data_IF_662654403310
#
_entry.id   IF_662654403310
#
_cell.length_a   1.000
_cell.length_b   1.000
_cell.length_c   1.000
_cell.angle_alpha   90.00
_cell.angle_beta   90.00
_cell.angle_gamma   90.00
#
_symmetry.space_group_name_H-M   'P 1'
#
loop_
_entity.id
_entity.type
_entity.pdbx_description
1 polymer ?
#
# COMPACT_ATOMS: atom_id res chain seq x y z
N UNK A 1 -7.31 -11.57 -18.42
CA UNK A 1 -8.33 -10.59 -18.65
C UNK A 1 -9.00 -10.41 -17.05
N UNK A 2 -8.97 -8.62 -16.45
CA UNK A 2 -10.12 -8.94 -15.35
C UNK A 2 -11.28 -8.83 -16.08
N UNK A 3 -12.22 -9.92 -15.94
CA UNK A 3 -13.74 -10.04 -15.54
C UNK A 3 -14.49 -8.51 -15.89
N UNK A 4 -14.56 -8.34 -16.95
CA UNK A 4 -14.97 -6.75 -17.23
C UNK A 4 -16.50 -6.78 -15.99
N UNK A 5 -16.57 -7.18 -15.45
CA UNK A 5 -17.72 -7.26 -14.59
C UNK A 5 -17.38 -6.99 -12.74
N UNK A 6 -16.12 -6.79 -12.43
CA UNK A 6 -15.58 -6.31 -11.30
C UNK A 6 -15.44 -5.26 -11.16
N UNK A 7 -15.87 -5.06 -9.30
CA UNK A 7 -16.19 -3.42 -8.98
C UNK A 7 -14.82 -3.23 -8.43
N UNK A 8 -14.01 -2.44 -8.66
CA UNK A 8 -12.86 -1.71 -7.98
C UNK A 8 -13.37 -0.94 -6.70
N UNK A 9 -13.19 -1.57 -5.41
CA UNK A 9 -13.23 -0.25 -4.31
C UNK A 9 -12.31 0.19 -3.74
N UNK A 10 -11.68 1.07 -3.41
CA UNK A 10 -10.62 1.91 -2.99
C UNK A 10 -11.05 2.18 -1.57
N UNK A 11 -10.62 1.68 -0.32
CA UNK A 11 -11.23 2.37 0.79
C UNK A 11 -9.67 3.55 1.29
N UNK A 12 -10.17 4.96 1.40
CA UNK A 12 -9.00 5.68 1.71
C UNK A 12 -9.79 7.04 2.91
N UNK A 13 -8.94 6.92 3.39
CA UNK A 13 -9.22 8.46 4.29
C UNK A 13 -8.86 9.84 3.43
N UNK A 14 -9.46 10.60 3.67
CA UNK A 14 -9.20 12.13 3.26
C UNK A 14 -7.86 12.90 3.52
N UNK A 15 -6.67 12.93 2.66
CA UNK A 15 -5.18 13.31 3.10
C UNK A 15 -4.88 14.15 4.03
N UNK A 16 -5.48 14.73 4.79
CA UNK A 16 -5.52 15.46 5.99
C UNK A 16 -4.63 15.68 6.66
N UNK A 17 -3.27 16.77 7.46
CA UNK A 17 -2.78 16.53 8.15
C UNK A 17 -3.17 16.46 9.87
N UNK A 18 -2.12 15.34 10.42
CA UNK A 18 -2.80 15.02 11.61
C UNK A 18 -3.91 13.50 11.54
N UNK A 19 -4.61 13.27 10.84
CA UNK A 19 -5.43 12.30 10.24
C UNK A 19 -5.02 10.82 9.63
N UNK A 20 -4.04 11.14 9.22
CA UNK A 20 -3.23 10.19 7.78
C UNK A 20 -2.12 9.90 8.50
N UNK A 21 -1.02 8.61 8.32
CA UNK A 21 0.17 9.04 8.54
C UNK A 21 0.91 9.15 9.70
N UNK A 22 0.09 9.36 10.83
CA UNK A 22 0.70 9.92 11.94
C UNK A 22 1.62 9.01 12.39
N UNK A 23 1.95 8.01 12.24
CA UNK A 23 3.39 7.23 12.36
C UNK A 23 4.48 7.97 12.01
N UNK A 24 4.72 8.34 10.44
CA UNK A 24 5.45 9.36 9.86
C UNK A 24 5.78 10.42 10.84
N UNK A 25 5.07 10.59 11.71
CA UNK A 25 5.80 12.13 12.50
C UNK A 25 6.14 11.54 14.07
N UNK A 26 7.55 11.69 13.96
CA UNK A 26 8.41 11.98 13.59
C UNK A 26 8.74 11.07 12.64
N UNK A 27 9.92 11.88 11.70
CA UNK A 27 10.65 12.73 11.43
C UNK A 27 9.66 13.53 10.48
N UNK A 28 8.41 13.22 10.14
CA UNK A 28 7.84 14.17 8.87
C UNK A 28 7.27 15.15 9.67
N UNK A 29 6.56 16.16 9.30
CA UNK A 29 5.81 17.33 9.97
C UNK A 29 4.23 15.99 9.76
N UNK A 30 3.09 16.61 9.64
CA UNK A 30 1.85 16.25 9.72
C UNK A 30 1.70 16.98 8.02
N UNK A 31 1.88 18.03 7.72
CA UNK A 31 2.12 18.25 6.60
C UNK A 31 2.32 17.22 5.35
N UNK A 32 3.53 17.22 5.96
CA UNK A 32 4.67 15.94 4.80
C UNK A 32 3.72 14.94 4.98
N UNK A 33 3.49 14.55 5.78
CA UNK A 33 3.02 12.98 6.17
C UNK A 33 1.53 12.87 5.51
N UNK A 34 1.17 14.14 5.02
CA UNK A 34 -0.69 14.33 4.66
C UNK A 34 -0.29 14.52 2.98
N UNK A 35 0.90 15.18 2.69
CA UNK A 35 1.32 15.22 1.66
C UNK A 35 1.93 13.59 0.71
N UNK A 36 2.23 12.47 1.39
CA UNK A 36 2.97 11.29 1.30
C UNK A 36 1.95 10.45 0.98
N UNK A 37 0.62 10.85 2.11
CA UNK A 37 -0.32 10.00 2.14
C UNK A 37 -1.05 10.48 0.77
N UNK A 38 -1.48 11.44 -0.05
CA UNK A 38 -2.08 11.74 -1.08
C UNK A 38 -1.43 11.80 -2.57
N UNK A 39 -0.16 11.43 -2.32
CA UNK A 39 0.49 10.98 -3.42
C UNK A 39 0.33 9.89 -3.37
N UNK A 40 0.43 8.91 -2.52
CA UNK A 40 0.21 7.60 -2.88
C UNK A 40 -0.97 6.91 -3.18
N UNK A 41 -2.58 7.63 -2.88
CA UNK A 41 -3.27 7.98 -3.05
C UNK A 41 -4.15 8.30 -4.33
N UNK A 42 -3.37 9.31 -4.80
CA UNK A 42 -3.17 9.84 -6.75
C UNK A 42 -3.09 8.10 -7.13
N UNK A 43 -1.71 7.71 -6.46
CA UNK A 43 -0.92 6.77 -7.47
C UNK A 43 -2.24 5.68 -7.87
N UNK A 44 -1.95 5.15 -6.48
CA UNK A 44 -3.76 4.00 -6.43
C UNK A 44 -4.85 4.18 -7.52
N UNK A 45 -5.20 5.59 -7.49
CA UNK A 45 -6.50 5.81 -8.08
C UNK A 45 -6.17 5.89 -9.72
N UNK A 46 -5.19 6.23 -9.89
CA UNK A 46 -4.38 6.36 -11.79
C UNK A 46 -4.49 4.68 -12.10
N UNK A 47 -3.60 4.07 -11.22
CA UNK A 47 -3.45 2.86 -11.67
C UNK A 47 -4.69 2.27 -11.99
N UNK A 48 -5.66 2.44 -11.03
CA UNK A 48 -7.11 1.61 -10.77
C UNK A 48 -7.86 2.35 -11.95
N UNK A 49 -7.88 3.29 -12.83
CA UNK A 49 -8.08 4.32 -13.74
C UNK A 49 -8.10 3.10 -15.17
N UNK A 50 -6.84 2.70 -14.87
CA UNK A 50 -6.15 1.86 -16.09
C UNK A 50 -6.62 0.64 -16.35
N UNK A 51 -7.39 0.01 -15.06
CA UNK A 51 -7.48 -1.01 -15.17
C UNK A 51 -9.10 -1.61 -15.90
N UNK A 52 -9.49 -2.39 -16.72
CA UNK A 52 -10.66 -2.60 -16.93
C UNK A 52 -11.75 -2.83 -15.80
N UNK A 53 -13.05 -2.29 -15.37
CA UNK A 53 -13.64 -2.56 -14.49
C UNK A 53 -15.02 -2.29 -14.50
N UNK A 54 -16.11 -2.70 -14.39
CA UNK A 54 -17.25 -2.63 -14.52
C UNK A 54 -17.89 -1.11 -13.90
N UNK A 55 -17.10 -0.93 -12.13
CA UNK A 55 -17.23 0.48 -11.92
C UNK A 55 -15.92 0.60 -10.54
N UNK A 56 -15.93 1.74 -10.52
CA UNK A 56 -14.81 2.45 -9.51
C UNK A 56 -15.10 2.67 -8.44
N UNK A 57 -15.49 2.97 -7.27
CA UNK A 57 -16.02 2.98 -6.19
C UNK A 57 -14.47 3.73 -5.15
N UNK A 58 -14.98 5.04 -4.75
CA UNK A 58 -13.79 5.57 -3.77
C UNK A 58 -14.80 5.43 -2.24
N UNK A 59 -14.08 4.64 -1.36
CA UNK A 59 -14.95 4.66 -0.37
C UNK A 59 -14.51 5.63 0.71
N UNK A 60 -14.82 7.07 1.12
CA UNK A 60 -14.15 7.88 1.50
C UNK A 60 -14.50 7.96 3.22
N UNK A 61 -13.56 8.26 4.08
CA UNK A 61 -13.50 9.05 5.13
C UNK A 61 -13.23 10.47 4.64
N UNK A 62 -14.06 11.45 4.73
CA UNK A 62 -13.82 12.77 4.57
C UNK A 62 -14.36 13.13 3.23
N UNK A 63 -13.89 14.46 2.53
CA UNK A 63 -14.42 14.74 1.53
C UNK A 63 -13.44 14.51 0.19
N UNK A 64 -13.86 14.57 -0.67
CA UNK A 64 -13.10 14.29 -2.11
C UNK A 64 -12.67 16.00 -2.50
N UNK A 65 -11.03 16.22 -2.86
CA UNK A 65 -10.01 16.62 -3.09
C UNK A 65 -9.81 17.11 -4.37
N UNK A 66 -8.81 18.28 -5.17
CA UNK A 66 -8.64 17.93 -6.26
C UNK A 66 -7.37 16.72 -6.72
N UNK A 67 -7.21 16.13 -6.09
CA UNK A 67 -6.61 14.69 -5.78
C UNK A 67 -7.42 13.50 -6.48
N UNK A 68 -8.64 13.66 -6.36
CA UNK A 68 -9.18 12.57 -7.14
C UNK A 68 -9.58 12.70 -8.56
N UNK A 69 -9.60 11.92 -9.69
CA UNK A 69 -9.38 12.14 -10.74
C UNK A 69 -10.90 11.81 -11.20
N UNK A 70 -11.43 12.19 -12.48
CA UNK A 70 -12.78 11.69 -12.69
C UNK A 70 -13.14 10.22 -13.12
N UNK A 71 -13.66 9.32 -12.80
CA UNK A 71 -14.08 8.13 -12.99
C UNK A 71 -14.41 7.13 -11.94
N UNK A 72 -14.58 7.88 -10.67
CA UNK A 72 -15.02 7.14 -9.37
C UNK A 72 -16.55 7.75 -9.49
N UNK A 73 -16.95 6.37 -8.57
CA UNK A 73 -18.02 7.31 -7.67
C UNK A 73 -17.65 7.24 -6.36
N UNK A 74 -17.86 8.20 -5.76
CA UNK A 74 -17.95 8.54 -4.49
C UNK A 74 -18.34 7.92 -3.58
N UNK A 75 -18.39 7.20 -2.44
CA UNK A 75 -19.07 6.57 -1.14
C UNK A 75 -18.39 7.26 -0.04
N UNK A 76 -18.86 7.35 1.26
CA UNK A 76 -18.50 7.57 2.67
C UNK A 76 -18.68 6.39 3.21
N UNK A 77 -17.10 6.50 3.84
CA UNK A 77 -17.44 4.98 4.69
C UNK A 77 -18.40 5.65 5.66
N UNK A 78 -19.13 4.18 6.33
CA UNK A 78 -19.89 4.39 7.43
C UNK A 78 -19.00 3.98 8.59
N UNK A 79 -19.94 4.53 9.66
CA UNK A 79 -18.95 4.53 11.37
C UNK A 79 -18.58 3.15 11.37
N UNK A 80 -17.69 3.16 12.80
CA UNK A 80 -17.44 1.96 13.55
C UNK A 80 -15.89 1.73 12.92
N UNK A 81 -15.38 0.30 13.74
CA UNK A 81 -14.08 -0.12 13.20
C UNK A 81 -13.83 -0.43 11.88
N UNK A 82 -12.76 -0.81 11.49
CA UNK A 82 -12.37 -1.33 10.00
C UNK A 82 -13.36 -2.20 9.39
N UNK A 83 -12.64 -3.43 9.81
CA UNK A 83 -13.77 -4.59 10.01
C UNK A 83 -15.31 -4.36 9.40
N UNK A 84 -16.37 -3.44 10.13
CA UNK A 84 -17.46 -3.04 9.69
C UNK A 84 -17.33 -1.99 8.61
N UNK A 85 -16.19 -0.93 8.19
CA UNK A 85 -16.30 -0.34 7.11
C UNK A 85 -15.88 -1.00 5.68
N UNK A 86 -15.34 -1.93 5.81
CA UNK A 86 -14.62 -3.04 4.80
C UNK A 86 -15.82 -3.86 4.50
N UNK A 87 -16.32 -4.40 5.44
CA UNK A 87 -17.85 -5.26 5.73
C UNK A 87 -19.15 -4.12 4.85
N UNK A 88 -19.13 -3.15 5.09
CA UNK A 88 -19.98 -1.99 4.47
C UNK A 88 -20.12 -2.09 2.96
N UNK A 89 -18.83 -1.83 2.59
CA UNK A 89 -18.01 -1.15 0.92
C UNK A 89 -18.23 -2.74 0.52
N UNK A 90 -18.07 -3.93 0.95
CA UNK A 90 -18.34 -5.38 -0.15
C UNK A 90 -19.96 -5.07 -0.07
N UNK A 91 -20.95 -5.06 1.09
CA UNK A 91 -22.35 -5.26 1.09
C UNK A 91 -23.01 -4.01 0.25
N UNK A 92 -22.05 -3.02 -0.10
CA UNK A 92 -23.07 -1.62 -1.23
C UNK A 92 -22.98 -2.10 -3.09
N UNK A 93 -22.09 -3.59 -3.07
CA UNK A 93 -22.06 -3.50 -4.53
C UNK A 93 -22.16 -5.29 -4.78
N UNK A 94 -22.75 -5.43 -5.59
CA UNK A 94 -23.56 -6.93 -6.58
C UNK A 94 -22.05 -7.22 -7.05
N UNK A 95 -22.09 -8.68 -7.50
CA UNK A 95 -21.12 -9.77 -8.30
C UNK A 95 -19.63 -8.99 -7.89
N UNK A 96 -18.41 -9.48 -8.65
CA UNK A 96 -17.13 -9.76 -8.75
C UNK A 96 -16.63 -8.47 -8.13
N UNK A 97 -16.10 -8.21 -6.59
CA UNK A 97 -15.47 -7.16 -6.72
C UNK A 97 -14.34 -7.07 -5.58
N UNK A 98 -13.03 -6.37 -6.35
CA UNK A 98 -11.66 -6.34 -5.47
C UNK A 98 -11.81 -4.49 -4.55
N UNK A 99 -11.21 -5.09 -3.47
CA UNK A 99 -10.83 -3.78 -2.54
C UNK A 99 -9.54 -3.81 -2.37
N UNK A 100 -9.30 -2.72 -2.00
CA UNK A 100 -7.72 -2.28 -1.97
C UNK A 100 -7.25 -0.91 -0.63
N UNK A 101 -6.40 -0.96 -0.58
CA UNK A 101 -6.05 0.39 0.80
C UNK A 101 -5.42 1.29 -0.45
N UNK A 102 -5.33 2.47 0.35
CA UNK A 102 -4.65 3.31 -0.14
C UNK A 102 -3.40 3.74 0.05
N UNK A 103 -2.71 3.10 0.56
CA UNK A 103 -1.27 2.61 1.18
C UNK A 103 0.23 2.15 0.54
N UNK A 104 -0.63 1.37 -0.74
CA UNK A 104 0.54 0.77 -1.59
C UNK A 104 0.81 1.40 -2.51
N UNK A 105 0.91 2.59 -2.55
CA UNK A 105 1.40 3.09 -4.00
C UNK A 105 2.28 2.37 -5.44
N UNK A 106 2.53 1.31 -4.99
CA UNK A 106 3.85 0.26 -5.74
C UNK A 106 2.64 -0.71 -7.12
N UNK A 107 1.08 -0.83 -6.56
CA UNK A 107 0.46 -1.56 -6.75
C UNK A 107 0.41 -0.70 -8.36
N UNK A 108 0.20 -2.64 -9.34
CA UNK A 108 0.33 -2.43 -10.81
C UNK A 108 -1.30 -2.49 -11.46
N UNK A 109 -1.57 -2.08 -12.61
CA UNK A 109 -2.41 -2.50 -13.51
C UNK A 109 -2.56 -4.44 -13.37
N UNK A 110 -1.29 -4.92 -13.30
CA UNK A 110 -0.86 -6.49 -13.27
C UNK A 110 -1.76 -7.36 -12.34
N UNK A 111 -1.54 -6.24 -10.86
CA UNK A 111 -1.94 -6.91 -9.63
C UNK A 111 -3.11 -6.65 -9.35
N UNK A 112 -3.94 -5.57 -10.34
CA UNK A 112 -5.34 -5.16 -10.04
C UNK A 112 -6.27 -6.05 -11.50
N UNK A 113 -5.37 -6.70 -12.47
CA UNK A 113 -6.29 -7.09 -13.37
C UNK A 113 -6.36 -8.45 -12.79
N UNK A 114 -7.34 -9.14 -12.04
CA UNK A 114 -7.48 -10.15 -11.52
C UNK A 114 -8.35 -11.29 -12.40
N UNK A 115 -7.58 -12.59 -12.79
CA UNK A 115 -8.07 -13.31 -13.76
C UNK A 115 -8.46 -14.50 -12.43
N UNK A 116 -9.81 -14.59 -12.24
CA UNK A 116 -10.83 -15.47 -11.10
C UNK A 116 -10.18 -16.99 -11.04
N UNK A 117 -9.62 -17.14 -12.45
CA UNK A 117 -9.19 -18.48 -12.74
C UNK A 117 -9.62 -20.17 -11.55
N UNK A 118 -11.12 -19.77 -11.25
CA UNK A 118 -11.80 -20.46 -10.54
C UNK A 118 -11.72 -20.41 -9.35
N UNK A 119 -11.33 -19.71 -8.66
CA UNK A 119 -10.95 -18.66 -7.26
C UNK A 119 -12.24 -18.07 -6.70
N UNK A 120 -12.63 -18.05 -5.32
CA UNK A 120 -14.03 -17.90 -5.08
C UNK A 120 -13.50 -16.41 -4.38
N UNK A 121 -12.24 -16.35 -3.59
CA UNK A 121 -11.77 -14.76 -3.34
C UNK A 121 -9.75 -14.87 -3.91
N UNK A 122 -9.78 -13.70 -3.51
CA UNK A 122 -8.52 -13.21 -4.07
C UNK A 122 -8.21 -12.53 -3.03
N UNK A 123 -6.60 -12.77 -2.55
CA UNK A 123 -6.11 -12.66 -1.29
C UNK A 123 -4.65 -11.59 -1.13
N UNK A 124 -4.06 -10.63 -0.69
CA UNK A 124 -3.14 -9.76 -0.77
C UNK A 124 -2.38 -9.32 0.66
N UNK A 125 -1.76 -10.54 0.88
CA UNK A 125 -1.40 -9.94 2.18
C UNK A 125 -0.23 -8.67 2.23
N UNK A 126 -0.68 -7.88 3.32
CA UNK A 126 0.32 -6.58 3.66
C UNK A 126 2.02 -7.41 4.78
N UNK A 127 2.71 -6.27 4.27
CA UNK A 127 4.37 -6.99 4.87
C UNK A 127 4.28 -6.50 6.64
N UNK A 128 3.18 -5.89 7.07
CA UNK A 128 2.75 -5.42 8.79
C UNK A 128 1.84 -6.76 9.26
N UNK A 129 1.36 -7.72 8.11
CA UNK A 129 0.76 -8.75 8.63
C UNK A 129 -0.91 -8.67 8.74
N UNK A 130 -1.03 -7.54 8.13
CA UNK A 130 -2.23 -7.13 7.55
C UNK A 130 -2.75 -7.78 5.80
N UNK A 131 -3.61 -7.11 4.75
CA UNK A 131 -3.68 -7.09 3.44
C UNK A 131 -3.87 -5.81 3.07
N UNK A 132 -3.26 -5.85 1.65
CA UNK A 132 -3.85 -4.94 0.72
C UNK A 132 -4.59 -4.98 0.06
N UNK A 133 -4.96 -6.24 0.04
CA UNK A 133 -6.30 -6.00 -1.36
C UNK A 133 -7.09 -7.42 -0.77
N UNK A 134 -7.86 -7.39 -0.83
CA UNK A 134 -9.17 -8.27 -0.53
C UNK A 134 -10.30 -8.23 -2.27
N UNK A 135 -10.07 -9.63 -2.42
CA UNK A 135 -11.32 -10.16 -3.75
C UNK A 135 -12.31 -10.71 -3.12
N UNK A 136 -13.44 -10.44 -3.34
CA UNK A 136 -14.89 -11.67 -3.50
C UNK A 136 -15.68 -11.82 -4.81
N UNK A 137 -15.76 -12.71 -5.38
CA UNK A 137 -16.61 -12.88 -6.12
C UNK A 137 -17.86 -13.05 -6.17
N UNK A 138 -18.31 -13.43 -5.45
CA UNK A 138 -19.94 -13.07 -4.24
C UNK A 138 -19.62 -12.13 -2.60
N UNK A 139 -19.63 -11.17 -2.89
CA UNK A 139 -19.32 -9.89 -1.85
C UNK A 139 -20.15 -10.51 -0.67
N UNK A 140 -19.60 -11.19 0.21
CA UNK A 140 -20.16 -11.22 1.45
C UNK A 140 -19.84 -10.82 2.84
N UNK A 141 -20.65 -9.01 3.58
CA UNK A 141 -19.62 -8.78 4.69
C UNK A 141 -19.53 -9.68 5.56
N UNK A 142 -20.30 -11.02 6.11
CA UNK A 142 -19.85 -11.81 7.26
C UNK A 142 -18.57 -12.19 7.02
N UNK A 143 -17.91 -12.19 5.89
CA UNK A 143 -16.47 -12.55 5.78
C UNK A 143 -15.11 -11.57 6.60
N UNK A 144 -15.71 -10.60 6.70
CA UNK A 144 -15.12 -9.40 7.26
C UNK A 144 -15.46 -9.21 8.75
N UNK A 145 -16.74 -8.98 9.06
CA UNK A 145 -17.24 -8.70 10.69
C UNK A 145 -16.72 -9.39 11.67
N UNK A 146 -15.70 -8.69 12.55
CA UNK A 146 -15.20 -9.62 13.96
C UNK A 146 -14.02 -9.58 13.22
N UNK A 147 -13.32 -9.74 12.43
CA UNK A 147 -12.05 -10.04 11.97
C UNK A 147 -11.26 -8.92 12.57
N UNK A 148 -10.47 -9.38 14.03
CA UNK A 148 -9.00 -8.13 14.61
C UNK A 148 -8.82 -7.47 13.52
N UNK A 149 -8.43 -6.18 13.52
CA UNK A 149 -8.10 -5.02 12.40
C UNK A 149 -6.91 -4.54 13.47
N UNK A 150 -5.85 -4.05 12.34
CA UNK A 150 -4.75 -3.24 13.00
C UNK A 150 -3.70 -4.07 13.84
N UNK A 151 -3.83 -5.33 13.74
CA UNK A 151 -2.93 -6.34 14.42
C UNK A 151 -1.99 -7.29 13.21
N UNK A 152 -0.85 -7.62 13.79
CA UNK A 152 0.00 -8.36 12.73
C UNK A 152 -0.63 -9.83 12.45
N UNK A 153 -1.33 -10.09 12.88
CA UNK A 153 -2.60 -11.54 12.96
C UNK A 153 -3.41 -10.96 11.98
N UNK A 154 -4.09 -10.03 11.33
CA UNK A 154 -5.22 -9.65 10.56
C UNK A 154 -5.22 -10.11 9.56
N UNK A 155 -4.39 -10.07 8.71
CA UNK A 155 -4.18 -11.09 7.24
C UNK A 155 -4.54 -12.63 7.58
N UNK A 156 -4.07 -13.16 8.54
CA UNK A 156 -3.87 -14.52 8.75
C UNK A 156 -5.34 -14.87 9.27
N UNK A 157 -5.90 -14.00 10.09
CA UNK A 157 -7.05 -14.16 10.14
C UNK A 157 -8.15 -14.04 9.68
N UNK A 158 -7.85 -13.09 8.72
CA UNK A 158 -8.86 -12.82 7.79
C UNK A 158 -8.70 -13.83 6.30
N UNK A 159 -7.57 -14.83 6.03
CA UNK A 159 -7.25 -15.71 5.15
C UNK A 159 -7.88 -16.53 5.70
N UNK A 160 -7.78 -17.17 6.71
CA UNK A 160 -8.27 -18.43 7.75
C UNK A 160 -10.05 -18.39 7.69
N UNK A 161 -10.80 -17.12 7.49
CA UNK A 161 -11.66 -17.59 7.57
C UNK A 161 -12.22 -17.32 6.05
N UNK A 162 -11.70 -16.45 5.23
CA UNK A 162 -12.37 -17.56 3.59
C UNK A 162 -11.73 -19.13 3.61
N UNK A 163 -11.17 -19.51 3.73
CA UNK A 163 -10.70 -20.90 3.79
C UNK A 163 -11.86 -21.71 4.91
N UNK A 164 -11.87 -21.37 5.61
CA UNK A 164 -13.26 -21.87 6.93
C UNK A 164 -14.69 -21.44 6.19
N UNK A 165 -14.99 -20.80 5.38
CA UNK A 165 -15.93 -20.48 4.31
C UNK A 165 -16.15 -21.23 3.31
N UNK A 166 -14.82 -22.28 3.22
CA UNK A 166 -14.49 -23.34 1.92
C UNK A 166 -14.47 -22.60 0.47
N UNK A 167 -14.26 -21.16 0.68
CA UNK A 167 -13.58 -20.96 -0.60
C UNK A 167 -12.09 -21.24 -1.18
N UNK A 168 -12.51 -20.97 -2.10
CA UNK A 168 -11.16 -21.03 -3.09
C UNK A 168 -10.35 -19.97 -2.72
N UNK A 169 -8.97 -19.33 -2.20
CA UNK A 169 -8.40 -18.67 -2.60
C UNK A 169 -7.01 -18.54 -3.26
N UNK A 170 -7.22 -17.48 -3.76
CA UNK A 170 -5.97 -17.19 -4.90
C UNK A 170 -5.07 -15.91 -4.09
N UNK A 171 -3.68 -16.29 -3.98
CA UNK A 171 -3.08 -15.32 -3.10
C UNK A 171 -2.33 -14.27 -3.76
N UNK A 172 -2.44 -12.79 -4.24
CA UNK A 172 -1.65 -12.07 -4.63
C UNK A 172 -0.22 -11.82 -3.65
N UNK A 173 0.58 -10.85 -4.68
CA UNK A 173 1.94 -10.79 -4.07
C UNK A 173 1.68 -10.07 -2.71
N UNK A 174 2.64 -10.18 -1.56
CA UNK A 174 3.04 -9.59 -0.68
C UNK A 174 3.39 -7.91 -1.11
N UNK A 175 3.04 -6.88 -0.49
CA UNK A 175 3.13 -5.30 -0.44
C UNK A 175 3.30 -4.94 0.57
N UNK A 176 4.25 -4.01 0.74
CA UNK A 176 4.64 -2.94 1.70
C UNK A 176 3.65 -1.87 1.98
N UNK A 177 2.62 -1.68 2.81
CA UNK A 177 1.99 -0.52 3.41
C UNK A 177 2.95 0.63 3.42
N UNK A 178 3.04 1.70 3.42
CA UNK A 178 3.87 2.93 4.28
C UNK A 178 3.21 2.75 5.21
N UNK A 179 3.57 2.99 6.41
CA UNK A 179 3.60 3.05 7.43
C UNK A 179 4.57 4.03 8.48
N UNK A 180 5.78 3.78 7.98
CA UNK A 180 7.04 4.27 8.81
C UNK A 180 7.89 5.08 7.68
N UNK A 181 9.17 5.65 8.23
CA UNK A 181 10.20 6.71 7.25
C UNK A 181 10.52 5.33 6.67
N UNK A 182 10.98 4.78 7.17
CA UNK A 182 11.40 2.92 6.44
C UNK A 182 10.54 2.43 5.34
N UNK A 183 9.39 2.46 5.52
CA UNK A 183 8.50 2.23 4.75
C UNK A 183 8.45 2.94 3.35
N UNK A 184 8.21 3.89 3.56
CA UNK A 184 8.10 5.45 2.46
C UNK A 184 9.68 5.18 1.96
N UNK A 185 10.86 5.37 2.59
CA UNK A 185 11.93 5.10 1.26
C UNK A 185 11.81 3.72 0.73
N UNK A 186 11.09 2.48 1.28
CA UNK A 186 11.53 1.04 0.26
C UNK A 186 10.39 1.36 -0.79
N UNK A 187 9.23 1.82 -0.35
CA UNK A 187 8.25 1.56 -1.51
C UNK A 187 8.32 2.41 -2.56
N UNK A 188 9.25 3.94 -2.26
CA UNK A 188 9.86 4.72 -3.57
C UNK A 188 10.59 4.38 -4.06
N UNK A 189 11.73 3.25 -3.64
CA UNK A 189 12.51 2.38 -4.58
C UNK A 189 11.82 1.21 -5.38
N UNK A 190 10.75 0.92 -4.85
CA UNK A 190 9.88 -0.01 -5.45
C UNK A 190 8.81 0.42 -6.79
N UNK A 191 8.66 1.53 -6.67
CA UNK A 191 7.66 2.27 -7.53
C UNK A 191 8.08 3.92 -7.88
N UNK A 192 9.56 3.94 -8.42
CA UNK A 192 10.21 5.10 -8.54
C UNK A 192 10.23 6.03 -9.41
N UNK A 193 9.03 5.86 -10.62
CA UNK A 193 8.23 6.81 -11.72
C UNK A 193 6.88 7.27 -10.69
N UNK A 194 6.88 6.72 -9.51
CA UNK A 194 5.00 7.07 -9.14
C UNK A 194 4.97 8.59 -8.36
N UNK A 195 4.11 9.34 -8.44
CA UNK A 195 4.25 10.40 -7.27
C UNK A 195 4.64 10.52 -6.56
N UNK A 196 4.22 9.36 -5.73
CA UNK A 196 4.88 9.03 -4.40
C UNK A 196 6.53 9.17 -3.82
N UNK A 197 6.92 8.66 -5.38
CA UNK A 197 8.40 8.41 -5.01
C UNK A 197 8.94 9.91 -5.33
N UNK A 198 8.46 10.45 -5.95
CA UNK A 198 8.93 12.00 -6.29
C UNK A 198 8.70 12.36 -4.59
N UNK A 199 7.57 12.78 -4.15
CA UNK A 199 7.12 13.26 -2.79
C UNK A 199 8.15 12.83 -1.85
N UNK A 200 8.13 11.07 -2.07
CA UNK A 200 9.31 10.80 -1.12
C UNK A 200 10.70 11.32 -1.28
N UNK A 201 11.47 11.76 -2.43
CA UNK A 201 12.44 12.09 -2.84
C UNK A 201 12.59 13.84 -2.81
N UNK A 202 11.77 14.58 -2.43
CA UNK A 202 11.88 15.90 -1.77
C UNK A 202 11.96 15.71 -0.16
N UNK A 203 11.47 14.45 0.32
CA UNK A 203 11.43 14.52 1.67
C UNK A 203 12.84 13.30 2.31
N UNK A 204 13.77 13.16 1.04
CA UNK A 204 14.63 12.16 1.46
C UNK A 204 15.33 12.60 2.64
N UNK A 205 15.92 14.37 2.90
CA UNK A 205 16.86 14.37 4.02
C UNK A 205 16.42 14.30 5.52
N UNK A 206 14.52 14.30 5.16
CA UNK A 206 14.11 14.25 6.81
C UNK A 206 13.39 12.52 6.93
N UNK A 207 13.34 11.42 5.76
CA UNK A 207 12.81 10.25 5.62
C UNK A 207 14.04 9.22 6.31
N UNK A 208 15.80 9.84 5.88
CA UNK A 208 16.73 9.24 6.40
C UNK A 208 17.17 9.04 7.75
N UNK A 209 17.54 7.95 8.51
CA UNK A 209 17.60 7.66 9.62
C UNK A 209 18.68 8.80 10.25
N UNK A 210 18.09 9.90 11.20
CA UNK A 210 19.59 10.56 11.80
C UNK A 210 20.94 9.82 11.56
N UNK A 211 21.98 10.36 10.96
CA UNK A 211 22.93 9.84 10.40
C UNK A 211 23.79 8.65 11.61
N UNK A 212 23.83 7.48 11.05
CA UNK A 212 24.93 7.02 11.81
C UNK A 212 26.41 7.87 10.88
N UNK A 213 26.64 8.73 12.12
CA UNK A 213 28.51 9.56 11.65
C UNK A 213 29.29 8.47 11.24
N UNK A 214 29.37 8.63 9.80
CA UNK A 214 30.68 8.49 8.96
C UNK A 214 31.87 9.54 9.29
N UNK A 215 31.99 9.20 10.21
CA UNK A 215 33.60 10.08 11.25
C UNK A 215 34.38 9.99 9.76
N UNK A 216 34.58 11.06 8.94
CA UNK A 216 36.07 10.96 8.57
C UNK A 216 37.34 10.92 8.93
N UNK A 217 37.79 9.31 8.57
CA UNK A 217 38.27 8.71 8.48
C UNK A 217 39.58 9.36 7.75
N UNK A 218 40.68 10.30 8.32
CA UNK A 218 41.53 11.24 7.40
C UNK A 218 42.19 10.26 5.97
N UNK A 219 42.29 10.81 5.36
CA UNK A 219 43.48 10.66 4.31
C UNK A 219 44.55 11.28 5.26
N UNK A 220 45.61 10.40 5.58
CA UNK A 220 46.72 10.66 6.08
C UNK A 220 47.38 8.86 5.56
N UNK A 221 49.13 9.83 4.73
CA UNK A 221 50.17 8.43 5.13
C UNK A 221 49.55 7.28 4.33
N UNK A 222 50.01 7.04 3.04
CA UNK A 222 50.79 6.10 2.47
C UNK A 222 51.85 6.79 1.31
N UNK A 223 53.10 7.06 2.19
CA UNK A 223 54.52 7.63 1.01
C UNK A 223 55.22 6.19 1.41
N UNK A 224 55.88 5.71 0.94
CA UNK A 224 56.90 5.63 0.59
C UNK A 224 57.72 4.17 1.14
N UNK A 225 57.82 2.87 1.16
CA UNK A 225 59.32 1.76 1.10
C UNK A 225 59.43 1.54 -0.53
N UNK A 226 59.93 1.99 -1.56
CA UNK A 226 60.55 1.24 -2.48
C UNK A 226 61.98 0.71 -2.17
N UNK A 227 62.34 -0.28 -2.37
CA UNK A 227 63.83 -0.46 -3.09
C UNK A 227 64.53 -2.00 -1.92
N UNK A 228 64.82 -3.19 -2.78
CA UNK A 228 65.49 -4.05 -2.00
C UNK A 228 65.52 -5.28 -2.69
N UNK A 229 65.98 -5.28 -3.99
CA UNK A 229 66.84 -6.30 -4.77
C UNK A 229 67.38 -7.77 -3.98
N UNK A 230 67.33 -9.02 -4.75
CA UNK A 230 68.35 -9.89 -5.09
C UNK A 230 67.80 -11.44 -4.85
N UNK A 231 67.43 -11.81 -5.63
CA UNK A 231 68.52 -12.94 -6.54
C UNK A 231 68.68 -14.24 -5.59
N UNK A 232 68.29 -15.39 -6.41
CA UNK A 232 69.05 -16.51 -6.33
C UNK A 232 68.48 -17.63 -5.73
N UNK A 233 68.41 -18.43 -6.47
CA UNK A 233 68.22 -20.11 -6.24
C UNK A 233 66.99 -20.81 -6.98
#
# INVERSE_FOLDING_TARGET
MTAPDTTLLIIAKQPLPGRVKTRLVPPCTHEQAAALAEAALTDTLHTALMVPARRRILVLDGKAGPWLPAGFDVVPQCGGPLDERLAAAFAAVRGPALLIGMDTPQVTCGLLTLDWQGADAVFGPAADGGFWALGLRVPDPALLRGVPMSTPGTGAIQRARLLAAGLRVADLPLLRDVDTAADAVTVARQAPQSRFAAQARELAMVLSPAGTGEGAIGESVVREVALGKTACG
#
